data_IF_288198133049
#
_entry.id   IF_288198133049
#
_cell.length_a   1.000
_cell.length_b   1.000
_cell.length_c   1.000
_cell.angle_alpha   90.00
_cell.angle_beta   90.00
_cell.angle_gamma   90.00
#
_symmetry.space_group_name_H-M   'P 1'
#
loop_
_entity.id
_entity.type
_entity.pdbx_description
1 polymer ?
#
# COMPACT_ATOMS: atom_id res chain seq x y z
N UNK A 1 100.89 -25.98 -51.51
CA UNK A 1 100.64 -24.98 -50.37
C UNK A 1 99.62 -24.83 -49.92
N UNK A 2 98.82 -25.54 -48.91
CA UNK A 2 97.90 -25.75 -48.31
C UNK A 2 97.23 -24.86 -46.68
N UNK A 3 96.44 -24.33 -46.60
CA UNK A 3 96.23 -23.07 -45.61
C UNK A 3 95.13 -24.06 -45.15
N UNK A 4 95.03 -24.34 -44.05
CA UNK A 4 94.02 -25.23 -43.14
C UNK A 4 93.27 -24.52 -42.57
N UNK A 5 92.12 -23.84 -42.67
CA UNK A 5 91.00 -23.08 -41.82
C UNK A 5 90.30 -23.97 -40.39
N UNK A 6 90.90 -23.23 -38.83
CA UNK A 6 90.51 -24.04 -38.25
C UNK A 6 88.92 -23.67 -37.91
N UNK A 7 87.98 -24.73 -37.47
CA UNK A 7 86.75 -23.91 -37.01
C UNK A 7 86.26 -23.50 -35.73
N UNK A 8 85.47 -22.14 -36.14
CA UNK A 8 85.00 -21.33 -35.05
C UNK A 8 84.26 -22.33 -34.16
N UNK A 9 84.43 -22.03 -32.90
CA UNK A 9 83.89 -23.02 -32.04
C UNK A 9 82.27 -21.91 -31.44
N UNK A 10 81.59 -22.44 -31.73
CA UNK A 10 80.35 -22.28 -31.78
C UNK A 10 80.17 -22.17 -29.77
N UNK A 11 79.75 -20.72 -29.16
CA UNK A 11 79.62 -20.54 -27.69
C UNK A 11 78.17 -20.60 -27.78
N UNK A 12 77.46 -21.73 -27.61
CA UNK A 12 76.11 -21.73 -27.19
C UNK A 12 75.86 -21.52 -25.41
N UNK A 13 75.82 -20.33 -25.51
CA UNK A 13 75.22 -19.27 -24.29
C UNK A 13 73.55 -19.95 -23.87
N UNK A 14 73.53 -20.98 -23.47
CA UNK A 14 72.69 -21.44 -22.92
C UNK A 14 71.40 -20.45 -22.01
N UNK A 15 70.81 -19.49 -22.42
CA UNK A 15 70.30 -18.90 -21.00
C UNK A 15 69.46 -19.42 -20.48
N UNK A 16 69.60 -20.65 -19.64
CA UNK A 16 68.99 -20.76 -18.60
C UNK A 16 68.43 -19.68 -17.56
N UNK A 17 67.27 -19.39 -18.22
CA UNK A 17 66.09 -18.65 -17.36
C UNK A 17 64.95 -19.53 -16.28
N UNK A 18 66.13 -20.20 -14.88
CA UNK A 18 65.57 -20.13 -13.80
C UNK A 18 64.81 -19.49 -13.23
N UNK A 19 63.88 -19.20 -13.60
CA UNK A 19 62.22 -18.87 -13.00
C UNK A 19 62.16 -19.47 -11.92
N UNK A 20 62.90 -19.90 -10.60
CA UNK A 20 62.70 -20.16 -9.40
C UNK A 20 61.37 -18.91 -9.15
N UNK A 21 60.71 -19.11 -9.10
CA UNK A 21 59.05 -18.74 -8.40
C UNK A 21 59.51 -19.83 -6.75
N UNK A 22 59.99 -19.28 -6.43
CA UNK A 22 59.81 -19.52 -5.06
C UNK A 22 58.01 -19.16 -4.05
N UNK A 23 56.94 -19.63 -4.26
CA UNK A 23 56.02 -19.55 -4.30
C UNK A 23 56.17 -19.67 -2.67
N UNK A 24 55.80 -18.36 -1.84
CA UNK A 24 55.85 -18.54 -0.54
C UNK A 24 54.17 -19.00 -0.09
N UNK A 25 54.24 -20.16 -0.29
CA UNK A 25 52.76 -21.12 -0.01
C UNK A 25 52.12 -20.83 1.57
N UNK A 26 52.90 -20.01 1.86
CA UNK A 26 52.86 -19.80 3.32
C UNK A 26 52.04 -18.55 3.44
N UNK A 27 52.64 -17.42 2.62
CA UNK A 27 51.98 -15.98 2.37
C UNK A 27 50.95 -15.73 1.98
N UNK A 28 50.38 -17.27 0.48
CA UNK A 28 49.44 -17.40 0.10
C UNK A 28 48.47 -17.99 0.56
N UNK A 29 48.63 -18.89 1.58
CA UNK A 29 48.18 -19.19 3.12
C UNK A 29 47.39 -18.56 3.92
N UNK A 30 48.26 -17.48 4.01
CA UNK A 30 48.23 -16.27 5.13
C UNK A 30 46.58 -15.53 4.30
N UNK A 31 47.31 -14.91 2.85
CA UNK A 31 46.41 -14.07 2.45
C UNK A 31 44.98 -14.54 2.47
N UNK A 32 45.04 -15.89 1.57
CA UNK A 32 43.58 -16.72 1.35
C UNK A 32 42.81 -16.57 2.83
N UNK A 33 43.34 -17.08 3.70
CA UNK A 33 42.68 -17.02 5.19
C UNK A 33 42.52 -15.47 5.62
N UNK A 34 42.92 -14.93 5.22
CA UNK A 34 43.02 -13.29 5.42
C UNK A 34 41.48 -12.54 5.02
N UNK A 35 41.59 -12.93 3.73
CA UNK A 35 40.22 -12.97 2.69
C UNK A 35 39.09 -13.24 3.41
N UNK A 36 39.10 -14.65 3.24
CA UNK A 36 38.09 -15.39 4.01
C UNK A 36 37.34 -14.83 5.33
N UNK A 37 38.81 -14.29 6.48
CA UNK A 37 38.00 -14.16 7.67
C UNK A 37 37.66 -12.30 7.43
N UNK A 38 38.04 -11.65 7.03
CA UNK A 38 37.74 -10.48 6.37
C UNK A 38 36.00 -9.95 5.19
N UNK A 39 36.00 -11.48 4.72
CA UNK A 39 34.73 -11.24 3.95
C UNK A 39 33.45 -12.11 5.04
N UNK A 40 33.85 -13.02 5.73
CA UNK A 40 32.58 -13.44 6.92
C UNK A 40 32.64 -11.93 7.98
N UNK A 41 33.43 -11.16 8.15
CA UNK A 41 33.78 -10.06 9.47
C UNK A 41 32.92 -8.83 8.45
N UNK A 42 32.77 -8.85 7.06
CA UNK A 42 31.91 -7.83 6.40
C UNK A 42 30.28 -8.68 6.12
N UNK A 43 30.45 -9.68 5.97
CA UNK A 43 28.88 -10.10 5.73
C UNK A 43 28.06 -10.22 7.09
N UNK A 44 28.80 -10.28 8.29
CA UNK A 44 28.21 -10.33 9.69
C UNK A 44 27.50 -8.39 9.29
N UNK A 45 29.01 -7.96 9.31
CA UNK A 45 28.94 -6.12 9.60
C UNK A 45 27.74 -6.05 8.65
N UNK A 46 27.60 -6.28 7.12
CA UNK A 46 26.42 -6.34 6.83
C UNK A 46 24.62 -6.66 6.82
N UNK A 47 24.88 -8.18 7.51
CA UNK A 47 23.90 -8.77 8.32
C UNK A 47 23.27 -7.99 9.72
N UNK A 48 24.27 -7.24 9.94
CA UNK A 48 23.83 -6.00 10.96
C UNK A 48 22.92 -5.29 10.46
N UNK A 49 23.89 -4.29 9.49
CA UNK A 49 22.87 -3.17 8.95
C UNK A 49 21.05 -3.21 8.66
N UNK A 50 21.14 -4.49 8.46
CA UNK A 50 19.71 -4.64 7.67
C UNK A 50 18.77 -5.16 9.01
N UNK A 51 18.97 -5.05 10.11
CA UNK A 51 18.18 -5.56 11.12
C UNK A 51 17.98 -4.31 11.90
N UNK A 52 18.57 -3.34 12.29
CA UNK A 52 18.31 -2.31 13.25
C UNK A 52 16.61 -1.69 13.05
N UNK A 53 15.80 -2.04 11.92
CA UNK A 53 14.75 -1.32 11.95
C UNK A 53 13.71 -2.48 12.80
N UNK A 54 13.11 -1.96 14.33
CA UNK A 54 11.93 -1.64 14.99
C UNK A 54 11.06 -2.36 14.44
N UNK A 55 10.08 -2.94 14.79
CA UNK A 55 8.90 -2.96 14.66
C UNK A 55 8.17 -3.57 15.64
N UNK A 56 6.82 -2.75 15.24
CA UNK A 56 5.45 -3.47 15.78
C UNK A 56 4.50 -4.05 15.77
N UNK A 57 3.90 -5.34 15.77
CA UNK A 57 2.94 -5.75 15.16
C UNK A 57 1.83 -5.33 15.85
N UNK A 58 0.10 -5.69 14.75
CA UNK A 58 -0.93 -5.04 15.24
C UNK A 58 -1.80 -6.13 14.16
N UNK A 59 -2.77 -6.13 14.95
CA UNK A 59 -3.84 -7.09 14.40
C UNK A 59 -5.25 -6.18 14.32
N UNK A 60 -5.32 -5.92 12.98
CA UNK A 60 -6.24 -5.24 12.51
C UNK A 60 -7.58 -6.03 11.59
N UNK A 61 -8.72 -5.65 12.56
CA UNK A 61 -9.62 -7.25 12.68
C UNK A 61 -10.80 -6.39 11.52
N UNK A 62 -10.77 -6.58 10.05
CA UNK A 62 -11.74 -6.50 8.88
C UNK A 62 -13.06 -7.39 9.29
N UNK A 63 -14.55 -6.64 8.76
CA UNK A 63 -15.64 -6.89 9.12
C UNK A 63 -15.92 -7.32 7.38
N UNK A 64 -15.28 -6.92 6.24
CA UNK A 64 -15.77 -6.73 4.90
C UNK A 64 -14.55 -7.99 4.69
N UNK A 65 -15.04 -7.90 3.15
CA UNK A 65 -14.00 -9.12 2.52
C UNK A 65 -12.76 -8.06 2.37
N UNK A 66 -11.72 -8.69 2.61
CA UNK A 66 -10.47 -8.07 1.81
C UNK A 66 -9.87 -8.72 0.64
N UNK A 67 -10.47 -8.69 -0.03
CA UNK A 67 -10.08 -9.33 -1.46
C UNK A 67 -8.78 -8.05 -1.95
N UNK A 68 -8.01 -8.70 -2.83
CA UNK A 68 -6.81 -7.99 -3.10
C UNK A 68 -5.60 -7.77 -1.61
N UNK A 69 -6.18 -7.57 -0.92
CA UNK A 69 -5.16 -7.77 0.06
C UNK A 69 -4.03 -9.29 0.41
N UNK A 70 -3.04 -8.87 0.59
CA UNK A 70 -2.29 -10.62 0.49
C UNK A 70 -0.77 -10.08 1.34
N UNK A 71 -0.30 -11.39 2.04
CA UNK A 71 0.72 -11.10 2.77
C UNK A 71 2.15 -10.46 1.84
N UNK A 72 2.78 -9.35 2.57
CA UNK A 72 3.26 -8.34 2.02
C UNK A 72 2.74 -7.18 1.31
N UNK A 73 1.58 -7.33 1.69
CA UNK A 73 0.77 -5.62 1.21
C UNK A 73 1.22 -5.07 2.04
N UNK A 74 1.13 -3.76 1.52
CA UNK A 74 1.70 -2.46 2.24
C UNK A 74 0.37 -2.14 3.10
N UNK A 75 1.23 -1.28 4.39
CA UNK A 75 0.93 -0.66 5.34
C UNK A 75 1.10 0.86 5.15
N UNK A 76 -0.04 1.98 4.98
CA UNK A 76 0.57 3.04 4.96
C UNK A 76 -0.74 4.14 6.50
N UNK A 77 0.20 4.99 6.41
CA UNK A 77 -0.88 5.86 7.56
C UNK A 77 -0.11 7.11 6.64
N UNK A 78 -1.84 8.01 6.89
CA UNK A 78 -1.79 9.45 6.05
C UNK A 78 -1.26 8.99 4.49
N UNK A 79 -1.19 7.96 3.97
CA UNK A 79 -0.41 8.36 2.91
C UNK A 79 1.07 7.79 2.63
N UNK A 80 1.50 7.81 3.87
CA UNK A 80 3.22 7.84 3.73
C UNK A 80 3.12 5.73 3.96
N UNK A 81 4.02 5.14 3.50
CA UNK A 81 4.46 3.64 3.54
C UNK A 81 5.54 3.73 5.18
N UNK A 82 4.06 2.70 6.28
CA UNK A 82 5.13 2.73 7.72
C UNK A 82 5.37 0.70 7.59
N UNK A 83 4.77 -0.04 7.17
CA UNK A 83 4.81 -1.22 7.16
C UNK A 83 4.33 -1.91 6.45
N UNK A 84 4.15 -3.37 6.59
CA UNK A 84 3.43 -4.23 5.64
C UNK A 84 2.59 -5.69 6.24
N UNK A 85 1.89 -6.21 5.39
CA UNK A 85 1.13 -7.03 6.06
C UNK A 85 1.87 -8.44 6.31
N UNK A 86 1.78 -8.86 7.40
CA UNK A 86 2.53 -9.89 7.86
C UNK A 86 1.73 -11.86 7.22
N UNK A 87 0.57 -11.68 7.80
CA UNK A 87 -0.06 -12.72 8.02
C UNK A 87 -1.69 -12.15 7.65
N UNK A 88 -2.46 -13.14 7.20
CA UNK A 88 -3.94 -12.76 7.05
C UNK A 88 -4.29 -14.35 7.46
N UNK A 89 -5.35 -14.33 8.30
CA UNK A 89 -6.07 -15.46 8.67
C UNK A 89 -8.21 -14.80 8.89
N UNK A 90 -8.37 -16.02 9.42
CA UNK A 90 -10.19 -15.75 9.41
C UNK A 90 -10.08 -16.11 10.95
N UNK A 91 -10.94 -15.23 11.61
CA UNK A 91 -11.43 -15.31 12.91
C UNK A 91 -11.63 -17.09 13.41
N UNK A 92 -10.96 -17.85 14.02
CA UNK A 92 -12.13 -18.72 14.45
C UNK A 92 -12.83 -18.73 14.82
N UNK A 93 -13.45 -18.17 15.68
CA UNK A 93 -14.70 -17.65 16.48
C UNK A 93 -16.06 -16.77 15.43
N UNK A 94 -15.67 -16.55 14.43
CA UNK A 94 -16.57 -15.58 13.48
C UNK A 94 -15.40 -15.47 12.62
N UNK A 95 -16.09 -16.67 11.57
CA UNK A 95 -15.70 -16.29 9.86
C UNK A 95 -15.85 -15.24 8.99
N UNK A 96 -16.78 -14.67 9.51
CA UNK A 96 -16.73 -13.32 8.81
C UNK A 96 -16.14 -12.09 9.01
N UNK A 97 -14.84 -11.87 9.88
CA UNK A 97 -13.93 -11.34 10.41
C UNK A 97 -12.53 -12.51 10.02
N UNK A 98 -11.68 -10.87 9.11
CA UNK A 98 -10.37 -11.78 8.85
C UNK A 98 -9.76 -10.32 9.99
N UNK A 99 -8.69 -11.50 10.23
CA UNK A 99 -7.25 -10.72 11.23
C UNK A 99 -6.06 -10.37 10.19
N UNK A 100 -5.79 -9.43 9.96
CA UNK A 100 -4.75 -9.17 9.18
C UNK A 100 -3.42 -8.32 10.35
N UNK A 101 -2.70 -9.74 10.48
CA UNK A 101 -1.50 -9.11 11.17
C UNK A 101 -0.92 -8.12 10.31
N UNK A 102 -0.24 -7.15 11.13
CA UNK A 102 0.64 -5.97 10.40
C UNK A 102 1.71 -5.82 11.01
N UNK A 103 3.05 -5.50 10.41
CA UNK A 103 4.44 -4.85 10.80
C UNK A 103 4.59 -3.90 10.68
N UNK A 104 4.56 -2.90 11.55
CA UNK A 104 4.55 -1.29 11.64
C UNK A 104 5.49 -0.82 12.12
N UNK A 105 6.95 -0.15 11.49
CA UNK A 105 7.63 0.58 12.06
C UNK A 105 7.81 1.04 13.63
N UNK A 106 7.98 1.24 14.26
CA UNK A 106 8.24 1.68 15.64
C UNK A 106 7.86 3.00 16.05
N UNK A 107 8.75 3.97 14.88
CA UNK A 107 8.64 5.03 15.33
C UNK A 107 7.21 5.68 14.81
N UNK A 108 6.23 5.09 14.21
CA UNK A 108 4.79 4.93 13.88
C UNK A 108 4.32 5.55 14.75
N UNK A 109 3.83 6.56 15.20
CA UNK A 109 2.88 6.86 16.34
C UNK A 109 1.36 6.45 15.99
N UNK A 110 0.74 4.75 16.14
CA UNK A 110 -0.01 4.68 16.57
C UNK A 110 -1.10 4.69 17.42
N UNK A 111 -1.95 5.87 17.67
CA UNK A 111 -2.47 6.17 18.07
C UNK A 111 -4.03 5.17 18.86
N UNK A 112 -4.43 5.20 20.03
CA UNK A 112 -5.91 4.60 20.58
C UNK A 112 -6.89 4.80 19.82
N UNK A 113 -7.07 5.92 18.84
CA UNK A 113 -8.11 6.57 18.09
C UNK A 113 -7.58 6.13 16.72
N UNK A 114 -6.75 5.86 15.91
CA UNK A 114 -5.85 5.71 14.99
C UNK A 114 -7.22 4.25 14.47
N UNK A 115 -7.72 4.46 13.07
CA UNK A 115 -8.93 4.00 12.36
C UNK A 115 -7.82 2.94 11.54
N UNK A 116 -8.44 1.98 10.97
CA UNK A 116 -7.76 1.10 9.56
C UNK A 116 -8.96 1.22 8.98
N UNK A 117 -8.69 1.03 7.55
CA UNK A 117 -9.12 0.36 6.00
C UNK A 117 -8.87 -0.07 4.98
N UNK A 118 -9.78 -0.57 4.47
CA UNK A 118 -8.70 -1.17 3.07
C UNK A 118 -8.64 -0.09 2.10
N UNK A 119 -8.06 0.08 1.15
CA UNK A 119 -8.07 0.80 0.32
C UNK A 119 -7.04 0.39 -0.90
N UNK A 120 -7.74 0.69 -2.11
CA UNK A 120 -7.50 -0.39 -3.42
C UNK A 120 -6.05 0.96 -4.11
N UNK A 121 -5.33 0.11 -4.38
CA UNK A 121 -4.33 0.67 -5.30
C UNK A 121 -4.26 0.84 -7.17
N UNK A 122 -4.90 1.72 -7.50
CA UNK A 122 -5.49 2.36 -8.97
C UNK A 122 -6.87 1.32 -8.86
N UNK A 123 -6.74 0.83 -10.36
CA UNK A 123 -8.02 -0.67 -10.80
C UNK A 123 -7.71 -1.55 -10.79
N UNK A 124 -6.42 -1.95 -10.45
CA UNK A 124 -5.86 -3.28 -10.46
C UNK A 124 -6.67 -4.26 -9.79
N UNK A 125 -6.82 -3.99 -8.54
CA UNK A 125 -7.56 -4.69 -7.69
C UNK A 125 -6.60 -4.68 -6.67
N UNK A 126 -5.47 -4.52 -6.83
CA UNK A 126 -4.58 -4.67 -5.41
C UNK A 126 -4.63 -3.92 -4.37
N UNK A 127 -5.25 -4.43 -2.84
CA UNK A 127 -5.82 -3.46 -2.09
C UNK A 127 -4.09 -3.67 -0.57
N UNK A 128 -4.55 -2.60 0.32
CA UNK A 128 -3.48 -2.17 1.26
C UNK A 128 -4.30 -1.59 2.61
N UNK A 129 -3.57 -1.74 3.67
CA UNK A 129 -4.08 -1.14 4.58
C UNK A 129 -3.84 0.38 4.84
N UNK A 130 -4.80 1.34 5.07
CA UNK A 130 -4.58 3.05 5.61
C UNK A 130 -5.06 2.76 6.78
N UNK A 131 -4.04 3.38 7.71
CA UNK A 131 -4.36 4.17 8.86
C UNK A 131 -4.56 5.56 8.77
N UNK A 132 -5.57 6.10 9.41
CA UNK A 132 -6.17 7.32 9.63
C UNK A 132 -6.09 7.88 10.63
N UNK A 133 -6.35 8.97 10.88
CA UNK A 133 -6.66 9.33 12.57
C UNK A 133 -5.32 9.71 13.19
N UNK A 134 -5.70 9.75 14.49
CA UNK A 134 -4.91 10.16 15.07
C UNK A 134 -4.67 11.20 16.33
N UNK A 135 -5.32 11.94 16.85
CA UNK A 135 -4.95 13.17 17.77
C UNK A 135 -3.80 13.43 18.70
N UNK A 136 -3.06 14.60 18.45
CA UNK A 136 -2.01 14.69 18.81
C UNK A 136 -1.97 14.20 20.67
N UNK A 137 -3.26 14.29 21.52
CA UNK A 137 -3.82 13.83 22.75
C UNK A 137 -3.61 13.08 22.96
N UNK A 138 -4.02 11.63 21.89
CA UNK A 138 -4.70 10.27 22.24
C UNK A 138 -3.37 9.74 22.43
N UNK A 139 -3.09 8.62 23.60
CA UNK A 139 -1.97 7.79 23.98
C UNK A 139 -1.62 7.03 22.98
N UNK A 140 -0.19 6.42 22.92
CA UNK A 140 -0.25 5.78 22.34
C UNK A 140 -0.69 4.22 22.40
N UNK A 141 -1.27 3.26 21.54
CA UNK A 141 -1.64 2.10 21.46
C UNK A 141 -1.44 1.43 22.36
N UNK A 142 0.21 1.19 21.65
CA UNK A 142 0.66 -0.02 22.12
C UNK A 142 1.25 0.07 23.55
N UNK A 143 0.97 1.84 24.41
CA UNK A 143 1.70 1.57 25.77
C UNK A 143 -0.07 1.61 26.62
N UNK A 144 -0.90 1.20 26.35
CA UNK A 144 -1.81 1.06 26.37
C UNK A 144 -2.72 -0.36 26.63
N UNK A 145 -2.30 -0.71 25.70
CA UNK A 145 -2.56 -2.55 25.21
C UNK A 145 -2.23 -3.28 26.59
N UNK A 146 -3.40 -4.07 27.24
CA UNK A 146 -3.04 -5.42 27.73
C UNK A 146 -2.22 -6.41 26.87
N UNK A 147 -2.69 -6.62 25.56
CA UNK A 147 -2.52 -7.54 24.88
C UNK A 147 -1.04 -8.15 23.87
N UNK A 148 -0.38 -8.84 23.61
CA UNK A 148 0.80 -8.97 23.46
C UNK A 148 1.00 -8.23 21.45
N UNK A 149 -0.53 -7.89 21.64
CA UNK A 149 -0.46 -7.57 20.13
C UNK A 149 -1.74 -6.98 20.02
N UNK A 150 -2.04 -5.42 20.02
CA UNK A 150 -3.05 -4.35 20.00
C UNK A 150 -3.51 -4.70 19.14
N UNK A 151 -4.96 -4.47 19.04
CA UNK A 151 -6.29 -4.59 18.29
C UNK A 151 -6.73 -3.40 17.60
N UNK A 152 -6.84 -3.44 16.01
CA UNK A 152 -7.29 -1.82 15.60
C UNK A 152 -8.33 -2.55 14.78
N UNK A 153 -9.60 -2.21 15.12
CA UNK A 153 -10.97 -2.28 13.96
C UNK A 153 -10.71 -1.98 13.14
N UNK A 154 -10.83 -2.21 11.97
CA UNK A 154 -11.34 -1.59 11.16
C UNK A 154 -12.87 -0.59 10.67
N UNK A 155 -12.39 0.14 9.44
CA UNK A 155 -13.77 0.78 9.61
C UNK A 155 -13.87 0.61 7.66
N UNK A 156 -15.34 0.28 7.73
CA UNK A 156 -15.93 -0.08 6.15
C UNK A 156 -15.16 0.57 5.34
N UNK A 157 -14.57 0.25 4.03
CA UNK A 157 -13.42 0.99 3.15
C UNK A 157 -14.85 1.60 2.42
N UNK A 158 -14.13 2.59 1.03
CA UNK A 158 -15.11 3.69 0.44
C UNK A 158 -15.95 2.53 -0.76
N UNK A 159 -15.02 1.60 -1.10
CA UNK A 159 -15.85 0.88 -1.70
C UNK A 159 -16.77 -0.52 -1.44
N UNK A 160 -16.87 -0.60 -0.13
CA UNK A 160 -17.66 -1.33 0.51
C UNK A 160 -18.80 -0.05 0.42
N UNK A 161 -18.67 0.85 1.45
CA UNK A 161 -19.67 1.81 1.73
C UNK A 161 -20.54 1.99 -0.12
N UNK A 162 -19.78 2.22 -1.06
CA UNK A 162 -20.67 2.83 -2.20
C UNK A 162 -21.68 1.22 -3.09
N UNK A 163 -20.96 -0.11 -2.45
CA UNK A 163 -21.61 -0.97 -3.20
C UNK A 163 -23.01 -0.94 -1.60
N UNK A 164 -22.88 -0.67 -0.57
CA UNK A 164 -24.31 -0.65 0.34
C UNK A 164 -25.27 0.59 0.25
N UNK A 165 -24.26 1.56 -0.62
CA UNK A 165 -25.25 2.57 -0.67
C UNK A 165 -26.17 2.53 -2.12
N UNK A 166 -25.61 1.37 -2.86
CA UNK A 166 -26.88 1.32 -4.36
C UNK A 166 -27.61 0.52 -3.62
N UNK A 167 -27.97 -0.07 -2.65
CA UNK A 167 -29.94 -0.46 -2.32
C UNK A 167 -30.48 1.34 -1.81
N UNK A 168 -29.52 1.88 -1.41
CA UNK A 168 -30.31 3.44 -0.74
C UNK A 168 -30.18 4.34 -2.15
N UNK A 169 -29.24 4.10 -3.29
CA UNK A 169 -29.90 4.87 -4.54
C UNK A 169 -30.87 4.26 -5.05
N UNK A 170 -31.21 2.93 -4.99
CA UNK A 170 -32.59 2.61 -6.08
C UNK A 170 -34.42 2.61 -5.20
N UNK A 171 -34.01 2.92 -3.90
CA UNK A 171 -35.33 3.33 -3.11
C UNK A 171 -35.23 4.67 -3.18
N UNK A 172 -34.19 5.60 -2.78
CA UNK A 172 -34.51 6.95 -3.49
C UNK A 172 -34.84 7.64 -4.69
N UNK A 173 -34.51 6.58 -6.08
CA UNK A 173 -34.66 6.63 -7.54
C UNK A 173 -36.38 6.20 -7.63
N UNK A 174 -36.74 5.94 -6.59
CA UNK A 174 -38.23 5.26 -6.95
C UNK A 174 -39.06 6.01 -6.31
N UNK A 175 -38.73 6.41 -5.04
CA UNK A 175 -38.91 7.72 -4.10
C UNK A 175 -39.25 9.04 -4.95
N UNK A 176 -38.02 9.72 -5.56
CA UNK A 176 -38.33 10.58 -6.48
C UNK A 176 -39.06 10.30 -7.60
N UNK A 177 -39.16 9.26 -8.91
CA UNK A 177 -40.18 8.66 -9.60
C UNK A 177 -41.57 9.07 -8.99
N UNK A 178 -42.23 8.64 -7.97
CA UNK A 178 -43.03 8.39 -7.07
C UNK A 178 -43.55 9.80 -6.95
N UNK A 179 -42.61 11.02 -6.73
CA UNK A 179 -42.90 12.18 -6.65
C UNK A 179 -43.16 12.90 -7.85
N UNK A 180 -42.27 12.85 -8.66
CA UNK A 180 -42.41 13.45 -10.30
C UNK A 180 -43.90 13.19 -10.63
N UNK A 181 -44.13 11.64 -10.77
CA UNK A 181 -45.28 11.20 -10.74
C UNK A 181 -46.56 11.85 -10.11
N UNK A 182 -46.89 12.37 -8.74
CA UNK A 182 -47.54 12.99 -8.39
C UNK A 182 -47.57 14.18 -8.60
N UNK A 183 -46.44 14.98 -8.73
CA UNK A 183 -46.37 16.66 -9.83
C UNK A 183 -46.77 16.39 -10.65
N UNK A 184 -46.87 15.45 -11.56
CA UNK A 184 -47.35 15.12 -13.38
C UNK A 184 -48.78 14.58 -13.10
N UNK A 185 -49.45 14.58 -11.84
CA UNK A 185 -50.48 14.36 -11.55
C UNK A 185 -52.00 14.77 -12.56
N UNK A 186 -52.58 14.32 -13.45
CA UNK A 186 -53.55 15.51 -14.59
C UNK A 186 -54.50 15.99 -13.52
N UNK A 187 -54.10 15.61 -12.11
CA UNK A 187 -54.95 16.62 -11.22
C UNK A 187 -54.42 18.07 -11.00
N UNK A 188 -53.11 17.97 -11.23
CA UNK A 188 -51.73 19.06 -11.00
C UNK A 188 -51.63 19.59 -12.10
N UNK A 189 -51.52 19.05 -12.98
CA UNK A 189 -51.69 19.82 -14.61
C UNK A 189 -53.45 20.29 -14.84
N UNK A 190 -54.10 20.06 -14.39
CA UNK A 190 -55.42 20.43 -14.87
C UNK A 190 -55.39 21.90 -13.82
N UNK A 191 -55.04 21.73 -12.87
CA UNK A 191 -55.01 23.05 -11.79
C UNK A 191 -53.60 23.80 -12.60
N UNK A 192 -52.89 23.70 -13.19
CA UNK A 192 -51.85 24.45 -13.70
C UNK A 192 -52.37 25.37 -14.59
N UNK A 193 -52.87 24.50 -15.22
CA UNK A 193 -53.80 25.02 -16.80
C UNK A 193 -54.53 25.86 -16.54
N UNK A 194 -55.60 25.71 -15.53
CA UNK A 194 -56.59 26.47 -14.99
C UNK A 194 -56.37 27.95 -14.29
N UNK A 195 -55.32 27.52 -13.58
CA UNK A 195 -54.35 29.44 -13.11
C UNK A 195 -54.03 29.71 -14.87
N UNK A 196 -53.36 29.16 -15.05
CA UNK A 196 -52.86 29.71 -16.66
C UNK A 196 -54.07 30.77 -18.08
N UNK A 197 -55.39 30.05 -17.33
CA UNK A 197 -56.20 30.28 -18.39
C UNK A 197 -57.05 31.91 -17.45
N UNK A 198 -56.62 31.40 -16.10
CA UNK A 198 -57.29 32.69 -15.44
C UNK A 198 -56.42 33.83 -15.24
N UNK A 199 -55.01 33.70 -15.78
CA UNK A 199 -54.11 35.04 -15.98
C UNK A 199 -54.16 35.47 -17.00
N UNK A 200 -54.50 34.92 -18.02
CA UNK A 200 -54.92 35.16 -19.80
C UNK A 200 -56.17 35.58 -19.88
N UNK A 201 -56.99 35.72 -19.08
CA UNK A 201 -58.30 36.19 -19.22
C UNK A 201 -58.07 37.48 -17.80
N UNK A 202 -57.20 37.74 -17.38
CA UNK A 202 -56.79 38.78 -16.35
C UNK A 202 -56.15 39.80 -17.25
N UNK A 203 -55.20 39.16 -18.06
CA UNK A 203 -54.29 39.73 -18.59
C UNK A 203 -55.24 41.11 -19.63
N UNK A 204 -55.98 39.90 -20.63
CA UNK A 204 -56.94 39.98 -21.47
C UNK A 204 -57.83 41.34 -21.13
N UNK A 205 -58.50 41.49 -20.20
CA UNK A 205 -59.34 42.58 -19.06
C UNK A 205 -58.89 43.74 -19.26
N UNK A 206 -57.54 43.58 -18.16
CA UNK A 206 -56.59 44.70 -18.60
C UNK A 206 -55.76 45.53 -20.01
N UNK A 207 -55.57 44.72 -20.43
CA UNK A 207 -55.44 45.00 -21.88
C UNK A 207 -56.48 45.89 -22.54
N UNK A 208 -57.65 45.30 -22.37
CA UNK A 208 -59.15 46.00 -22.97
C UNK A 208 -59.05 47.33 -22.61
N UNK A 209 -59.10 47.44 -21.05
CA UNK A 209 -59.40 48.67 -20.35
C UNK A 209 -58.33 49.90 -20.68
N UNK A 210 -57.61 49.92 -21.29
CA UNK A 210 -56.27 50.37 -21.75
C UNK A 210 -56.54 51.52 -22.68
N UNK A 211 -57.62 50.94 -24.39
CA UNK A 211 -57.94 51.41 -25.15
C UNK A 211 -59.09 52.70 -25.17
N UNK A 212 -59.51 52.64 -23.90
CA UNK A 212 -60.94 53.88 -23.98
C UNK A 212 -60.37 54.79 -22.73
#
# INVERSE_FOLDING_TARGET
MARVAAPLKAHNICWRNKMETRANHVLIGAFTLAVIIASVMFALWAAKYGSDRKFNDFDVVFVEAVTGLSKGSIVQYNGINVGEVRDLKLDRKDPSKVIARVRVEENTPIKTDTKAKLAFVGLTGVAQIQFTHGKAESPLLVEISKDDVPVIIAEESAFAKLLNSTEDITTTAADVLIRINKVLSDANISRVSTSLNNLEQITGTVAGQKQD
#
